data_IF_225122221460
#
_entry.id   IF_225122221460
#
_cell.length_a   1.000
_cell.length_b   1.000
_cell.length_c   1.000
_cell.angle_alpha   90.00
_cell.angle_beta   90.00
_cell.angle_gamma   90.00
#
_symmetry.space_group_name_H-M   'P 1'
#
loop_
_entity.id
_entity.type
_entity.pdbx_description
1 polymer ?
#
# COMPACT_ATOMS: atom_id res chain seq x y z
N UNK A 1 17.27 -22.96 -12.26
CA UNK A 1 16.58 -22.44 -13.28
C UNK A 1 15.38 -21.78 -12.72
N UNK A 2 15.49 -20.15 -12.53
CA UNK A 2 14.16 -20.03 -12.29
C UNK A 2 13.33 -19.41 -13.32
N UNK A 3 13.02 -20.22 -14.62
CA UNK A 3 12.17 -19.87 -15.85
C UNK A 3 11.44 -18.63 -15.33
N UNK A 4 11.87 -17.29 -15.30
CA UNK A 4 10.24 -16.07 -15.32
C UNK A 4 9.19 -16.46 -15.87
N UNK A 5 8.24 -16.43 -15.38
CA UNK A 5 6.88 -16.80 -16.23
C UNK A 5 6.57 -15.50 -16.61
N UNK A 6 5.93 -15.88 -17.97
CA UNK A 6 5.35 -15.00 -19.08
C UNK A 6 4.43 -13.98 -18.07
N UNK A 7 4.33 -12.64 -18.42
CA UNK A 7 3.59 -11.99 -18.10
C UNK A 7 2.42 -10.76 -18.47
N UNK A 8 1.31 -11.18 -18.54
CA UNK A 8 0.24 -10.21 -19.36
C UNK A 8 -0.14 -8.92 -18.40
N UNK A 9 -0.27 -8.06 -19.46
CA UNK A 9 -0.74 -6.48 -18.83
C UNK A 9 -1.33 -6.12 -19.57
N UNK A 10 -2.74 -6.09 -18.69
CA UNK A 10 -4.41 -5.68 -18.57
C UNK A 10 -4.65 -4.08 -18.24
N UNK A 11 -5.32 -3.41 -18.82
CA UNK A 11 -5.51 -2.14 -18.60
C UNK A 11 -7.02 -2.50 -17.60
N UNK A 12 -7.35 -1.39 -16.49
CA UNK A 12 -8.82 -1.80 -16.11
C UNK A 12 -9.00 -0.57 -15.76
N UNK A 13 -10.42 -0.44 -15.79
CA UNK A 13 -11.47 0.87 -15.78
C UNK A 13 -12.28 -0.08 -14.60
N UNK A 14 -12.37 0.57 -13.44
CA UNK A 14 -13.06 0.36 -12.06
C UNK A 14 -14.38 1.65 -11.95
N UNK A 15 -15.53 1.15 -11.63
CA UNK A 15 -16.69 2.39 -11.36
C UNK A 15 -16.33 2.01 -10.03
N UNK A 16 -16.26 3.24 -9.04
CA UNK A 16 -16.70 3.76 -7.27
C UNK A 16 -17.34 5.03 -7.44
N UNK A 17 -18.91 4.93 -7.03
CA UNK A 17 -19.07 6.09 -6.71
C UNK A 17 -19.46 7.05 -7.91
N UNK A 18 -19.80 6.42 -9.48
CA UNK A 18 -19.55 6.95 -10.37
C UNK A 18 -18.77 7.34 -11.25
N UNK A 19 -17.54 7.56 -10.06
CA UNK A 19 -16.06 7.85 -10.77
C UNK A 19 -15.35 6.23 -11.96
N UNK A 20 -14.72 7.09 -12.33
CA UNK A 20 -13.47 5.66 -12.98
C UNK A 20 -12.23 6.08 -12.26
N UNK A 21 -11.86 5.05 -11.95
CA UNK A 21 -10.78 4.66 -11.67
C UNK A 21 -9.88 3.83 -12.67
N UNK A 22 -8.64 4.27 -13.12
CA UNK A 22 -7.71 3.63 -14.17
C UNK A 22 -6.75 2.48 -13.46
N UNK A 23 -6.41 1.41 -14.09
CA UNK A 23 -5.69 0.69 -13.18
C UNK A 23 -4.52 -0.46 -14.64
N UNK A 24 -3.98 -1.24 -14.04
CA UNK A 24 -3.34 -2.30 -14.28
C UNK A 24 -2.74 -3.44 -13.53
N UNK A 25 -3.47 -3.88 -14.75
CA UNK A 25 -3.30 -5.78 -14.30
C UNK A 25 -2.18 -6.05 -14.70
N UNK A 26 -1.22 -6.87 -13.96
CA UNK A 26 0.11 -7.79 -14.37
C UNK A 26 -0.20 -9.51 -13.81
N UNK A 27 -0.28 -9.94 -14.66
CA UNK A 27 -0.83 -11.69 -14.37
C UNK A 27 0.07 -12.63 -14.72
N UNK A 28 0.52 -13.62 -14.00
CA UNK A 28 1.27 -14.70 -14.87
C UNK A 28 0.40 -16.56 -15.29
N UNK A 29 0.61 -16.86 -16.07
CA UNK A 29 -0.16 -18.20 -16.09
C UNK A 29 -1.14 -19.13 -14.87
N UNK A 30 -0.59 -19.09 -14.00
CA UNK A 30 -0.87 -20.12 -13.13
C UNK A 30 -1.37 -19.65 -11.86
N UNK A 31 -2.13 -19.84 -10.95
CA UNK A 31 -2.58 -19.30 -9.70
C UNK A 31 -2.15 -19.48 -8.44
N UNK A 32 -2.06 -17.99 -8.01
CA UNK A 32 -1.36 -17.43 -7.11
C UNK A 32 -1.55 -16.26 -6.82
N UNK A 33 -0.25 -15.87 -5.28
CA UNK A 33 -0.99 -14.84 -4.98
C UNK A 33 -1.47 -13.31 -5.15
N UNK A 34 -2.31 -12.67 -5.03
CA UNK A 34 -2.79 -11.32 -5.21
C UNK A 34 -1.60 -10.09 -4.57
N UNK A 35 -1.60 -9.41 -5.15
CA UNK A 35 -0.60 -8.20 -4.87
C UNK A 35 -1.15 -6.73 -5.66
N UNK A 36 -2.04 -5.71 -4.29
CA UNK A 36 -2.19 -4.52 -4.95
C UNK A 36 -1.23 -3.53 -4.62
N UNK A 37 -1.35 -2.51 -4.68
CA UNK A 37 -0.29 -1.75 -5.16
C UNK A 37 -1.08 -0.21 -5.07
N UNK A 38 -1.08 1.00 -4.22
CA UNK A 38 -1.62 1.52 -4.07
C UNK A 38 -0.59 3.29 -3.46
N UNK A 39 -0.59 4.13 -4.70
CA UNK A 39 0.33 5.17 -5.02
C UNK A 39 0.23 6.17 -4.02
N UNK A 40 1.10 7.12 -3.46
CA UNK A 40 1.25 7.82 -2.26
C UNK A 40 0.05 9.13 -3.32
N UNK A 41 0.31 10.17 -2.27
CA UNK A 41 -0.89 11.65 -2.74
C UNK A 41 0.13 12.29 -3.84
N UNK A 42 -0.40 12.79 -5.03
CA UNK A 42 0.51 13.41 -5.90
C UNK A 42 0.96 12.71 -6.73
N UNK A 43 1.20 11.38 -6.59
CA UNK A 43 1.53 9.92 -7.47
C UNK A 43 0.78 9.74 -8.65
N UNK A 44 1.21 8.57 -9.28
CA UNK A 44 0.18 7.76 -10.29
C UNK A 44 0.56 5.98 -9.79
N UNK A 45 -0.09 5.34 -10.19
CA UNK A 45 -0.01 3.83 -10.72
C UNK A 45 1.44 3.52 -11.20
N UNK A 46 2.02 4.32 -11.95
CA UNK A 46 3.26 3.97 -12.84
C UNK A 46 4.67 3.81 -11.93
N UNK A 47 4.69 4.49 -10.79
CA UNK A 47 5.29 5.02 -9.74
C UNK A 47 5.66 3.06 -9.32
N UNK A 48 4.30 2.11 -9.42
CA UNK A 48 4.49 0.96 -8.74
C UNK A 48 4.69 -0.14 -9.98
N UNK A 49 4.44 -0.10 -11.36
CA UNK A 49 4.60 -0.97 -12.44
C UNK A 49 5.31 -1.46 -12.43
N UNK A 50 7.13 -1.00 -12.26
CA UNK A 50 8.19 -1.93 -12.09
C UNK A 50 8.39 -2.96 -11.59
N UNK A 51 7.63 -2.37 -9.70
CA UNK A 51 7.54 -3.39 -9.03
C UNK A 51 6.75 -4.49 -9.04
N UNK A 52 5.79 -4.08 -9.75
CA UNK A 52 4.63 -5.00 -9.99
C UNK A 52 5.03 -6.00 -11.11
N UNK A 53 5.49 -5.74 -11.74
CA UNK A 53 6.11 -6.66 -13.48
C UNK A 53 7.13 -7.62 -12.80
N UNK A 54 8.32 -7.55 -12.10
CA UNK A 54 8.98 -8.06 -11.10
C UNK A 54 8.19 -9.24 -10.14
N UNK A 55 7.26 -8.71 -9.39
CA UNK A 55 6.39 -9.31 -8.32
C UNK A 55 5.69 -10.54 -9.61
N UNK A 56 5.15 -10.33 -10.62
CA UNK A 56 4.02 -10.90 -11.46
C UNK A 56 5.49 -11.94 -12.07
N UNK A 57 6.50 -11.92 -12.54
CA UNK A 57 7.54 -12.80 -12.99
C UNK A 57 7.72 -13.61 -12.30
N UNK A 58 7.80 -13.63 -10.68
CA UNK A 58 7.84 -14.40 -9.59
C UNK A 58 6.32 -15.08 -9.40
N UNK A 59 5.38 -15.12 -9.79
CA UNK A 59 3.88 -15.56 -9.67
C UNK A 59 3.54 -15.40 -8.74
N UNK A 60 3.33 -13.83 -8.97
CA UNK A 60 1.95 -13.12 -7.90
C UNK A 60 0.88 -12.59 -9.59
N UNK A 61 -0.62 -12.49 -9.09
CA UNK A 61 -1.14 -11.31 -9.75
C UNK A 61 -0.94 -10.24 -9.28
N UNK A 62 -0.39 -8.88 -9.90
CA UNK A 62 -0.43 -7.55 -9.53
C UNK A 62 -1.64 -6.74 -10.17
N UNK A 63 -1.92 -5.90 -9.18
CA UNK A 63 -2.97 -4.80 -9.68
C UNK A 63 -2.31 -3.24 -9.06
N UNK A 64 -1.94 -2.37 -9.89
CA UNK A 64 -1.77 -0.60 -9.80
C UNK A 64 -3.10 -0.39 -10.34
N UNK A 65 -3.27 0.71 -9.59
CA UNK A 65 -4.55 1.87 -9.93
C UNK A 65 -3.97 3.26 -9.77
N UNK A 66 -4.67 4.02 -10.58
CA UNK A 66 -4.66 5.50 -9.77
C UNK A 66 -5.78 5.79 -8.96
N UNK A 67 -5.47 6.47 -7.57
CA UNK A 67 -6.38 7.52 -7.01
C UNK A 67 -7.37 8.06 -7.66
N UNK A 68 -8.82 8.10 -6.96
CA UNK A 68 -9.64 9.45 -7.66
C UNK A 68 -8.98 10.87 -7.49
N UNK A 69 -8.83 11.43 -8.36
CA UNK A 69 -8.18 12.72 -8.25
C UNK A 69 -7.05 12.91 -8.83
N UNK A 70 -6.19 11.94 -9.37
CA UNK A 70 -5.19 11.46 -9.83
C UNK A 70 -5.05 11.19 -11.18
N UNK A 71 -3.96 10.96 -11.87
CA UNK A 71 -3.80 10.57 -13.64
C UNK A 71 -4.66 10.23 -14.10
N UNK A 72 -4.83 8.77 -14.29
CA UNK A 72 -6.06 8.83 -15.14
C UNK A 72 -7.63 8.75 -14.76
N UNK A 73 -7.50 9.72 -13.38
CA UNK A 73 -8.81 9.34 -12.81
C UNK A 73 -9.65 11.03 -13.14
N UNK A 74 -10.87 10.76 -13.25
CA UNK A 74 -12.15 11.80 -13.88
C UNK A 74 -12.07 13.07 -12.80
N UNK A 75 -12.21 12.62 -11.44
CA UNK A 75 -12.36 13.30 -9.88
C UNK A 75 -11.22 14.47 -10.18
N UNK A 76 -11.51 15.76 -9.82
CA UNK A 76 -10.76 16.88 -8.95
C UNK A 76 -9.75 16.31 -8.03
N UNK A 77 -8.73 16.82 -8.13
CA UNK A 77 -7.86 15.95 -6.68
C UNK A 77 -8.08 17.21 -5.58
N UNK A 78 -8.78 18.06 -5.63
CA UNK A 78 -8.91 19.55 -4.26
C UNK A 78 -10.12 18.92 -3.62
N UNK A 79 -11.05 18.34 -4.43
CA UNK A 79 -12.67 17.22 -3.91
C UNK A 79 -12.40 16.04 -3.30
N UNK A 80 -11.57 15.09 -3.02
CA UNK A 80 -11.62 13.75 -2.76
C UNK A 80 -11.16 14.24 -0.58
N UNK A 81 -11.73 13.46 -0.31
CA UNK A 81 -11.80 13.01 1.03
C UNK A 81 -11.02 11.82 1.33
N UNK A 82 -10.44 11.36 2.50
CA UNK A 82 -10.10 10.23 2.74
C UNK A 82 -10.66 8.89 2.64
N UNK A 83 -12.47 9.22 3.21
CA UNK A 83 -12.88 8.06 2.42
C UNK A 83 -13.36 7.83 1.37
N UNK A 84 -13.35 8.75 0.45
CA UNK A 84 -13.20 8.53 -1.17
C UNK A 84 -12.43 7.60 -1.42
N UNK A 85 -10.94 8.00 -1.04
CA UNK A 85 -9.38 6.99 -1.27
C UNK A 85 -9.76 5.71 -0.28
N UNK A 86 -10.35 5.94 0.42
CA UNK A 86 -10.79 3.98 1.22
C UNK A 86 -11.86 3.91 0.69
N UNK A 87 -12.52 3.88 -0.12
CA UNK A 87 -13.58 3.16 -1.10
C UNK A 87 -12.54 2.82 -2.68
N UNK A 88 -12.39 3.75 -3.07
CA UNK A 88 -11.10 3.50 -3.99
C UNK A 88 -9.99 2.09 -3.84
N UNK A 89 -9.59 2.36 -2.96
CA UNK A 89 -8.84 0.93 -2.30
C UNK A 89 -9.77 -0.16 -1.70
N UNK A 90 -10.99 -0.26 -1.41
CA UNK A 90 -11.53 -1.21 -1.45
C UNK A 90 -12.30 -2.01 -2.32
N UNK A 91 -12.28 -0.80 -3.65
CA UNK A 91 -12.80 -1.57 -5.06
C UNK A 91 -11.72 -2.10 -5.24
N UNK A 92 -10.28 -1.66 -5.59
CA UNK A 92 -9.49 -2.25 -6.28
C UNK A 92 -8.85 -3.50 -6.06
N UNK A 93 -8.65 -3.68 -4.34
CA UNK A 93 -8.83 -5.11 -3.97
C UNK A 93 -9.89 -5.88 -4.01
N UNK A 94 -11.25 -5.76 -4.39
CA UNK A 94 -12.49 -6.08 -4.20
C UNK A 94 -12.18 -6.66 -5.70
N UNK A 95 -11.97 -5.89 -6.45
CA UNK A 95 -11.58 -6.09 -7.84
C UNK A 95 -10.69 -7.46 -7.98
N UNK A 96 -9.51 -7.23 -7.71
CA UNK A 96 -7.88 -7.66 -7.25
C UNK A 96 -8.69 -9.59 -7.05
N UNK A 97 -9.64 -8.91 -5.56
CA UNK A 97 -9.90 -10.66 -4.75
C UNK A 97 -11.06 -11.17 -5.42
N UNK A 98 -11.49 -10.89 -6.74
CA UNK A 98 -12.10 -11.43 -7.82
C UNK A 98 -11.64 -11.80 -8.83
N UNK A 99 -10.81 -12.11 -9.25
CA UNK A 99 -9.61 -12.17 -10.55
C UNK A 99 -9.73 -13.97 -10.13
N UNK A 100 -10.03 -14.69 -10.89
CA UNK A 100 -10.20 -16.14 -11.34
C UNK A 100 -8.58 -17.12 -10.97
N UNK A 101 -7.62 -16.39 -11.11
CA UNK A 101 -6.49 -16.54 -10.53
C UNK A 101 -6.04 -17.00 -9.10
N UNK A 102 -6.21 -15.82 -8.56
CA UNK A 102 -6.51 -15.54 -7.06
C UNK A 102 -6.75 -16.63 -6.16
N UNK A 103 -5.67 -16.53 -5.24
CA UNK A 103 -6.21 -16.62 -3.56
C UNK A 103 -6.87 -15.87 -3.34
N UNK A 104 -7.72 -15.85 -2.66
CA UNK A 104 -8.44 -14.69 -1.91
C UNK A 104 -8.10 -14.97 -0.44
N UNK A 105 -7.01 -15.92 0.01
CA UNK A 105 -6.50 -16.04 1.39
C UNK A 105 -5.04 -15.83 1.50
N UNK A 106 -4.30 -15.55 0.10
CA UNK A 106 -2.79 -14.96 -0.48
C UNK A 106 -2.98 -13.63 -0.69
N UNK A 107 -4.02 -12.80 -0.61
CA UNK A 107 -3.65 -11.30 -1.22
C UNK A 107 -2.71 -9.93 0.14
N UNK A 108 -1.95 -9.49 -0.65
CA UNK A 108 -0.89 -8.51 -0.16
C UNK A 108 -1.34 -7.15 -0.80
N UNK A 109 -0.57 -6.32 0.09
CA UNK A 109 -1.18 -4.85 -0.47
C UNK A 109 -0.21 -4.02 0.25
N UNK A 110 0.73 -3.70 -1.39
CA UNK A 110 1.93 -2.49 -1.04
C UNK A 110 1.09 -0.85 -0.87
N UNK A 111 1.52 -0.12 0.45
CA UNK A 111 1.26 1.05 -0.17
C UNK A 111 2.22 2.36 0.07
N UNK A 112 2.30 2.89 -0.46
CA UNK A 112 3.33 4.07 -0.35
C UNK A 112 2.44 5.58 0.43
N UNK A 113 2.91 6.54 1.29
CA UNK A 113 3.07 7.59 1.92
C UNK A 113 1.18 7.58 2.25
N UNK A 114 0.61 7.80 2.22
CA UNK A 114 -0.72 8.25 1.49
C UNK A 114 -1.91 6.63 1.27
N UNK A 115 -0.98 6.16 0.32
CA UNK A 115 -1.15 5.27 -0.35
C UNK A 115 -1.09 4.14 1.22
N UNK A 116 0.02 4.09 1.59
CA UNK A 116 0.11 3.67 3.00
C UNK A 116 -0.73 3.68 4.09
N UNK A 117 -1.10 4.82 4.49
CA UNK A 117 -2.16 5.30 5.42
C UNK A 117 -3.71 4.50 5.10
N UNK A 118 -3.80 4.83 3.43
CA UNK A 118 -5.36 3.95 3.21
C UNK A 118 -5.09 2.61 3.01
N UNK A 119 -3.73 1.58 2.35
CA UNK A 119 -3.33 0.42 2.76
C UNK A 119 -4.11 0.10 4.31
N UNK A 120 -3.81 0.64 5.54
CA UNK A 120 -3.49 0.36 6.46
C UNK A 120 -4.64 0.19 7.20
N UNK A 121 -5.92 1.07 6.97
CA UNK A 121 -7.41 1.36 6.99
C UNK A 121 -8.00 -0.23 6.51
N UNK A 122 -7.69 0.04 5.60
CA UNK A 122 -8.38 -1.53 4.37
C UNK A 122 -8.41 -2.87 5.29
N UNK A 123 -7.09 -2.72 6.06
CA UNK A 123 -6.97 -4.29 6.69
C UNK A 123 -8.24 -4.70 8.00
N UNK A 124 -8.67 -3.65 8.48
CA UNK A 124 -10.18 -3.81 8.82
C UNK A 124 -11.37 -3.86 8.27
N UNK A 125 -11.54 -3.26 6.94
CA UNK A 125 -12.93 -3.86 5.88
C UNK A 125 -12.21 -5.03 5.27
N UNK A 126 -11.54 -5.20 4.67
CA UNK A 126 -10.62 -6.71 3.51
C UNK A 126 -10.06 -7.31 4.63
N UNK A 127 -9.94 -8.92 4.16
CA UNK A 127 -8.74 -9.56 4.59
C UNK A 127 -7.65 -9.93 3.96
N UNK A 128 -6.52 -8.69 4.46
CA UNK A 128 -5.24 -8.76 4.02
C UNK A 128 -4.37 -9.43 4.55
N UNK A 129 -3.47 -10.31 3.87
CA UNK A 129 -2.48 -11.26 4.51
C UNK A 129 -1.01 -11.21 4.69
N UNK A 130 -0.60 -9.57 3.90
CA UNK A 130 0.54 -9.13 3.72
C UNK A 130 0.51 -7.81 3.59
N UNK A 131 1.10 -7.11 4.61
CA UNK A 131 1.01 -5.80 4.90
C UNK A 131 2.19 -4.87 4.31
N UNK A 132 2.83 -4.43 3.12
CA UNK A 132 4.03 -3.45 2.93
C UNK A 132 3.61 -1.87 3.23
N UNK A 133 4.06 -1.29 3.82
CA UNK A 133 4.17 0.22 4.11
C UNK A 133 5.69 0.64 3.71
N UNK A 134 5.72 1.76 3.17
CA UNK A 134 6.50 2.74 2.79
C UNK A 134 6.27 3.83 3.33
N UNK A 135 7.29 4.39 4.02
CA UNK A 135 7.09 5.67 4.56
C UNK A 135 5.23 6.11 5.18
N UNK A 136 5.00 5.67 5.53
CA UNK A 136 3.38 5.43 5.51
C UNK A 136 2.69 6.89 6.46
N UNK A 137 1.76 7.46 5.65
CA UNK A 137 1.45 8.68 6.99
C UNK A 137 0.50 8.46 7.47
N UNK A 138 0.13 9.21 8.31
CA UNK A 138 -0.92 10.01 9.59
C UNK A 138 -1.51 10.86 9.57
N UNK A 139 -3.05 10.74 9.86
CA UNK A 139 -3.97 11.92 9.93
C UNK A 139 -4.78 11.46 10.96
N UNK A 140 -5.11 12.80 11.70
CA UNK A 140 -6.33 13.02 13.01
C UNK A 140 -7.33 12.48 11.80
N UNK A 141 -8.17 12.15 13.40
CA UNK A 141 -9.84 11.26 12.82
C UNK A 141 -10.54 12.47 12.43
N UNK A 142 -10.54 13.71 12.90
CA UNK A 142 -11.20 14.59 12.77
C UNK A 142 -11.05 15.15 11.31
N UNK A 143 -12.21 15.92 10.61
CA UNK A 143 -12.03 16.58 8.99
C UNK A 143 -12.22 15.11 8.67
N UNK A 144 -12.56 13.82 8.58
CA UNK A 144 -12.61 12.75 7.93
C UNK A 144 -13.26 13.12 6.52
N UNK A 145 -14.49 13.71 6.26
CA UNK A 145 -14.92 13.87 5.21
C UNK A 145 -14.88 15.45 4.76
N UNK A 146 -13.60 15.95 4.90
CA UNK A 146 -13.16 17.16 4.70
C UNK A 146 -11.77 16.41 3.44
N UNK A 147 -12.13 17.37 1.93
CA UNK A 147 -10.95 16.55 1.11
C UNK A 147 -9.87 16.93 1.55
N UNK A 148 -8.85 16.23 1.54
CA UNK A 148 -7.58 16.03 1.79
C UNK A 148 -6.77 17.39 1.20
N UNK A 149 -6.58 17.61 -0.11
CA UNK A 149 -6.06 18.78 -0.10
C UNK A 149 -5.90 20.09 0.77
N UNK A 150 -7.67 20.41 1.45
CA UNK A 150 -7.75 21.60 2.05
C UNK A 150 -7.47 20.75 3.64
N UNK A 151 -7.15 19.89 3.85
CA UNK A 151 -6.67 19.67 5.39
C UNK A 151 -5.54 21.03 5.95
N UNK A 152 -5.80 20.94 6.88
CA UNK A 152 -4.71 22.05 7.94
C UNK A 152 -3.74 21.32 7.85
N UNK A 153 -2.27 21.98 6.99
CA UNK A 153 -0.99 20.76 7.08
C UNK A 153 -0.04 21.49 8.17
N UNK A 154 -0.38 22.43 8.95
CA UNK A 154 0.61 22.64 10.51
C UNK A 154 0.06 21.48 11.11
N UNK A 155 -1.47 21.71 11.33
CA UNK A 155 -2.28 20.63 12.27
C UNK A 155 -1.74 19.02 11.81
N UNK A 156 -1.91 18.77 10.95
CA UNK A 156 -1.46 17.11 10.02
C UNK A 156 0.47 17.14 10.81
N UNK A 157 1.01 18.03 10.60
CA UNK A 157 2.26 18.23 10.55
C UNK A 157 2.37 18.19 12.16
N UNK A 158 2.18 18.65 12.94
CA UNK A 158 2.01 18.61 14.36
C UNK A 158 1.53 17.23 15.09
N UNK A 159 0.61 16.56 14.52
CA UNK A 159 0.08 15.30 14.63
C UNK A 159 0.87 14.25 14.79
N UNK A 160 1.85 14.22 13.05
CA UNK A 160 2.57 13.27 13.02
C UNK A 160 4.09 13.52 14.18
N UNK A 161 4.04 14.79 14.15
CA UNK A 161 5.25 14.76 15.35
C UNK A 161 4.99 13.82 16.84
N UNK A 162 3.76 13.65 17.17
CA UNK A 162 3.94 12.72 18.38
C UNK A 162 3.32 11.30 18.52
N UNK A 163 3.75 10.25 19.22
CA UNK A 163 3.86 9.22 19.22
C UNK A 163 2.06 8.68 19.35
N UNK A 164 1.45 7.97 18.29
CA UNK A 164 0.27 7.93 18.70
C UNK A 164 -0.17 6.45 18.86
N UNK A 165 -1.32 6.51 19.56
CA UNK A 165 -1.88 5.24 19.80
C UNK A 165 -2.96 4.44 19.59
N UNK A 166 -3.29 3.18 19.31
CA UNK A 166 -4.42 2.56 18.65
C UNK A 166 -6.10 3.37 19.19
N UNK A 167 -5.68 3.52 20.51
CA UNK A 167 -6.99 4.43 20.74
C UNK A 167 -7.19 5.95 20.37
N UNK A 168 -6.24 6.58 20.34
CA UNK A 168 -6.98 7.97 19.33
C UNK A 168 -6.29 7.73 18.32
N UNK A 169 -6.64 6.49 17.49
CA UNK A 169 -6.73 6.70 16.20
C UNK A 169 -6.54 5.65 15.16
N UNK A 170 -7.87 5.45 14.27
CA UNK A 170 -8.44 4.85 13.82
C UNK A 170 -7.25 3.46 12.93
N UNK A 171 -6.61 4.61 12.06
CA UNK A 171 -5.53 3.56 11.50
C UNK A 171 -4.83 2.76 12.07
N UNK A 172 -4.62 3.01 13.39
CA UNK A 172 -3.40 2.32 14.28
C UNK A 172 -4.57 1.71 15.19
N UNK A 173 -5.56 2.08 15.11
CA UNK A 173 -6.54 0.57 15.43
C UNK A 173 -6.85 -0.34 14.47
N UNK A 174 -6.53 0.07 13.61
CA UNK A 174 -6.80 -1.33 12.76
C UNK A 174 -5.47 -1.69 11.99
N UNK A 175 -4.47 -1.27 13.06
CA UNK A 175 -3.04 -1.63 12.66
C UNK A 175 -2.46 -2.89 14.04
N UNK A 176 -3.01 -2.89 15.33
CA UNK A 176 -3.36 -3.20 16.15
C UNK A 176 -4.30 -4.49 16.52
N UNK A 177 -5.36 -4.65 15.80
CA UNK A 177 -6.11 -5.42 14.75
C UNK A 177 -5.55 -6.73 13.84
N UNK A 178 -4.81 -5.96 13.01
CA UNK A 178 -4.02 -6.79 12.62
C UNK A 178 -3.35 -8.33 12.74
N UNK A 179 -3.16 -9.05 12.17
CA UNK A 179 -2.58 -10.56 12.58
C UNK A 179 -2.05 -11.23 10.99
N UNK A 180 -1.64 -10.28 9.87
CA UNK A 180 -1.13 -10.52 9.11
C UNK A 180 0.35 -10.55 8.97
N UNK A 181 1.36 -10.39 8.13
CA UNK A 181 2.55 -10.15 7.83
C UNK A 181 2.88 -8.73 7.86
N UNK A 182 3.77 -8.21 8.04
CA UNK A 182 4.17 -6.51 7.84
C UNK A 182 5.68 -6.23 7.58
N UNK A 183 5.56 -5.38 6.15
CA UNK A 183 6.83 -4.73 6.67
C UNK A 183 6.34 -3.22 6.15
N UNK A 184 8.03 -2.54 7.25
CA UNK A 184 7.58 -0.51 7.25
C UNK A 184 8.97 -0.49 6.49
N UNK A 185 9.07 0.18 5.43
CA UNK A 185 9.93 0.68 5.11
C UNK A 185 9.89 1.96 5.06
N UNK A 186 11.69 3.32 5.88
CA UNK A 186 10.81 3.59 6.72
C UNK A 186 12.66 4.86 5.24
N UNK A 187 12.30 5.98 5.15
CA UNK A 187 13.37 6.87 4.58
C UNK A 187 13.82 7.22 5.60
N UNK A 188 15.31 7.50 5.17
CA UNK A 188 16.30 8.05 6.93
C UNK A 188 16.35 9.29 6.66
N UNK A 189 16.05 10.00 5.46
CA UNK A 189 15.90 11.91 4.97
C UNK A 189 14.48 11.95 4.89
N UNK A 190 13.30 11.44 5.43
CA UNK A 190 11.85 11.58 5.24
C UNK A 190 11.46 13.42 5.51
N UNK A 191 11.34 14.42 4.99
CA UNK A 191 11.32 15.60 5.21
C UNK A 191 9.30 16.12 5.35
N UNK A 192 8.46 14.47 5.01
CA UNK A 192 7.07 14.45 5.36
C UNK A 192 6.04 14.24 6.57
N UNK A 193 7.59 12.85 6.45
CA UNK A 193 6.81 11.84 7.87
C UNK A 193 7.62 11.40 9.24
N UNK A 194 8.02 11.74 9.70
CA UNK A 194 8.86 12.16 10.51
C UNK A 194 8.77 10.79 11.61
N UNK A 195 9.73 10.92 12.24
CA UNK A 195 9.84 9.22 12.96
C UNK A 195 8.84 8.76 13.84
N UNK A 196 8.29 9.44 14.85
CA UNK A 196 6.82 9.82 15.12
C UNK A 196 6.21 9.03 14.75
N UNK A 197 5.42 9.08 13.48
CA UNK A 197 4.47 9.06 12.80
C UNK A 197 5.00 6.90 12.44
N UNK A 198 6.30 6.01 11.92
CA UNK A 198 6.87 5.51 11.84
C UNK A 198 6.71 4.47 13.38
N UNK A 199 6.84 4.99 14.26
CA UNK A 199 7.02 4.41 15.65
C UNK A 199 5.64 4.10 16.15
N UNK A 200 4.87 5.14 15.56
CA UNK A 200 3.27 5.01 16.35
C UNK A 200 2.79 3.82 15.73
N UNK A 201 3.48 3.25 14.13
CA UNK A 201 3.00 2.27 13.46
C UNK A 201 3.56 0.79 13.86
N UNK A 202 4.77 1.20 14.52
CA UNK A 202 5.86 0.21 14.91
C UNK A 202 4.83 -0.36 16.67
N UNK A 203 4.34 0.09 16.89
CA UNK A 203 4.06 0.21 18.38
C UNK A 203 2.66 -0.67 18.41
N UNK A 204 1.90 -0.17 17.08
CA UNK A 204 0.42 -0.60 16.85
C UNK A 204 0.51 -1.57 15.84
N UNK A 205 0.90 -2.60 15.69
CA UNK A 205 1.20 -4.14 15.32
C UNK A 205 1.57 -4.46 16.11
N UNK A 206 0.86 -4.61 17.60
CA UNK A 206 1.26 -6.10 18.25
C UNK A 206 0.85 -7.42 18.03
N UNK A 207 -0.22 -7.75 17.42
CA UNK A 207 -1.00 -8.80 16.76
C UNK A 207 -0.05 -9.39 15.37
N UNK A 208 0.39 -8.58 14.50
CA UNK A 208 1.23 -9.23 13.71
C UNK A 208 2.06 -10.34 13.83
N UNK A 209 1.80 -11.18 12.52
CA UNK A 209 2.62 -12.54 13.15
C UNK A 209 4.02 -12.70 12.38
N UNK A 210 4.91 -11.31 11.84
CA UNK A 210 5.12 -10.96 11.83
C UNK A 210 5.72 -9.73 11.73
N UNK A 211 6.74 -8.91 11.33
CA UNK A 211 7.14 -7.80 11.84
C UNK A 211 8.51 -7.43 11.31
N UNK A 212 8.35 -6.99 9.90
CA UNK A 212 9.85 -6.31 9.56
C UNK A 212 9.73 -5.28 8.97
N UNK A 213 11.01 -4.16 9.79
CA UNK A 213 10.99 -2.81 9.51
C UNK A 213 12.94 -2.98 9.00
N UNK A 214 13.21 -1.90 7.80
CA UNK A 214 14.23 -1.49 7.13
C UNK A 214 13.73 -0.04 7.46
N UNK A 215 15.01 0.40 7.28
CA UNK A 215 15.63 1.99 7.01
C UNK A 215 16.25 2.08 5.72
N UNK A 216 16.17 2.82 4.90
CA UNK A 216 16.87 3.50 3.98
C UNK A 216 17.49 4.84 4.50
N UNK A 217 18.90 4.67 4.82
CA UNK A 217 19.37 6.08 5.58
C UNK A 217 19.21 7.32 4.95
N UNK A 218 20.12 7.34 3.51
CA UNK A 218 20.02 8.69 2.94
C UNK A 218 18.33 8.72 1.69
N UNK A 219 17.29 7.75 1.84
CA UNK A 219 16.31 7.95 1.00
C UNK A 219 15.62 9.57 1.65
N UNK A 220 15.30 10.00 0.27
CA UNK A 220 14.26 11.28 0.68
C UNK A 220 12.66 10.65 0.64
N UNK A 221 11.47 11.38 1.01
CA UNK A 221 10.27 10.67 0.94
C UNK A 221 10.18 10.54 -0.35
N UNK A 222 10.09 11.44 -1.18
CA UNK A 222 9.81 11.01 -2.69
C UNK A 222 11.13 10.04 -3.10
N UNK A 223 12.16 9.83 -2.75
CA UNK A 223 13.01 8.17 -3.19
C UNK A 223 13.03 8.30 -4.59
N UNK A 224 13.73 9.99 -4.83
CA UNK A 224 13.89 10.00 -6.28
C UNK A 224 15.53 9.67 -6.86
N UNK A 225 16.37 9.23 -5.73
CA UNK A 225 18.13 8.13 -6.03
C UNK A 225 17.94 7.45 -6.56
N UNK A 226 18.43 7.14 -7.69
CA UNK A 226 18.27 5.19 -8.61
C UNK A 226 19.02 4.78 -7.33
N UNK A 227 19.84 4.80 -6.48
CA UNK A 227 20.47 3.93 -5.36
C UNK A 227 19.19 3.48 -4.41
N UNK A 228 18.49 4.30 -4.04
CA UNK A 228 17.24 4.10 -3.07
C UNK A 228 16.43 3.41 -3.60
N UNK A 229 16.09 3.81 -4.89
CA UNK A 229 15.02 3.19 -5.68
C UNK A 229 15.33 1.37 -5.06
N UNK A 230 16.42 1.53 -6.06
CA UNK A 230 16.83 -0.22 -6.18
C UNK A 230 17.22 -0.76 -4.72
N UNK A 231 17.54 -0.09 -3.68
CA UNK A 231 17.49 -0.66 -2.40
C UNK A 231 15.58 -0.73 -1.84
N UNK A 232 15.43 -0.04 -2.23
CA UNK A 232 13.44 -0.43 -1.86
C UNK A 232 13.07 -1.62 -3.00
N UNK A 233 13.44 -1.93 -4.03
CA UNK A 233 13.08 -2.60 -4.91
C UNK A 233 13.42 -4.04 -4.30
N UNK A 234 14.85 -3.99 -4.00
CA UNK A 234 15.23 -5.38 -3.00
C UNK A 234 14.85 -6.09 -1.85
N UNK A 235 14.68 -4.80 -0.81
CA UNK A 235 14.09 -4.79 0.43
C UNK A 235 12.14 -5.99 -0.03
N UNK A 236 11.57 -5.32 -0.71
CA UNK A 236 10.31 -4.95 -1.34
C UNK A 236 10.29 -6.54 -1.62
N UNK A 237 10.82 -6.84 -2.66
CA UNK A 237 10.55 -7.97 -3.67
C UNK A 237 10.97 -8.82 -2.68
N UNK A 238 12.14 -9.17 -2.21
CA UNK A 238 12.90 -10.46 -0.93
C UNK A 238 11.67 -10.18 -0.54
N UNK A 239 11.13 -9.51 0.48
CA UNK A 239 10.31 -10.33 1.30
C UNK A 239 8.59 -10.75 0.89
N UNK A 240 8.13 -9.68 -0.44
CA UNK A 240 7.62 -10.64 -0.74
C UNK A 240 7.62 -12.22 -1.33
N UNK A 241 8.90 -12.41 -1.75
CA UNK A 241 8.95 -13.71 -2.08
C UNK A 241 9.45 -14.64 -0.95
N UNK A 242 10.00 -14.28 0.18
CA UNK A 242 9.78 -15.14 1.60
C UNK A 242 8.40 -15.18 2.03
N UNK A 243 7.38 -14.30 2.11
CA UNK A 243 6.19 -13.98 2.07
C UNK A 243 5.19 -15.56 1.35
N UNK A 244 5.48 -15.55 0.02
CA UNK A 244 4.70 -16.33 -1.18
C UNK A 244 5.17 -17.48 -0.81
N UNK A 245 6.34 -17.70 -0.63
CA UNK A 245 7.22 -19.11 0.01
C UNK A 245 6.59 -19.76 1.18
N UNK A 246 6.57 -19.39 2.16
CA UNK A 246 5.67 -19.38 3.36
C UNK A 246 4.54 -20.17 3.17
N UNK A 247 3.53 -19.24 2.61
CA UNK A 247 2.41 -19.26 2.37
C UNK A 247 2.61 -21.27 2.17
N UNK A 248 3.17 -21.13 0.77
CA UNK A 248 2.64 -22.18 -0.31
C UNK A 248 3.60 -23.55 0.83
N UNK A 249 4.19 -23.35 1.44
CA UNK A 249 4.59 -24.25 2.87
C UNK A 249 3.55 -24.89 3.91
N UNK A 250 2.70 -23.85 4.27
CA UNK A 250 1.43 -24.18 4.68
C UNK A 250 0.36 -24.94 4.27
N UNK A 251 0.66 -25.21 2.93
CA UNK A 251 -0.49 -25.80 2.29
C UNK A 251 -0.52 -27.35 1.67
N UNK A 252 1.20 -27.64 2.48
CA UNK A 252 1.89 -29.04 1.81
C UNK A 252 1.56 -29.87 3.39
#
# INVERSE_FOLDING_TARGET
VNDALDVDEGRVDLAVDGQRLTGTLLQPEAPVPGLLFVHGWGGDQEEDLGHAEELARLGCVCFTFDLRGHAGSEARQDEVTREDGLNDVKTAYDYLASQPLIDPSAIGVIGTSYGGYLSALLTKERRVRWLALRVPALYPDADWNVPKAKLNKEEVAAYRKQIRSPEDDRTLAACAAFDGDVLIVESGQDDRIPPETIQSYQAAFKRARSFTHRIIPDASHAMRDPADQRIYSTILINWVEEMVRSSRRAYR
#
